data_IF_038696784999
#
_entry.id   IF_038696784999
#
_cell.length_a   1.000
_cell.length_b   1.000
_cell.length_c   1.000
_cell.angle_alpha   90.00
_cell.angle_beta   90.00
_cell.angle_gamma   90.00
#
_symmetry.space_group_name_H-M   'P 1'
#
loop_
_entity.id
_entity.type
_entity.pdbx_description
1 polymer ?
#
# COMPACT_ATOMS: atom_id res chain seq x y z
N UNK A 1 -5.89 1.31 -18.21
CA UNK A 1 -5.84 2.64 -17.48
C UNK A 1 -7.05 2.78 -16.29
N UNK A 2 -7.87 2.45 -16.89
CA UNK A 2 -9.18 2.01 -15.67
C UNK A 2 -8.45 1.23 -14.46
N UNK A 3 -8.07 0.70 -14.39
CA UNK A 3 -7.38 -0.22 -13.00
C UNK A 3 -6.56 0.97 -12.72
N UNK A 4 -5.68 1.31 -13.08
CA UNK A 4 -4.67 2.56 -12.36
C UNK A 4 -5.58 3.76 -11.05
N UNK A 5 -6.72 4.19 -11.99
CA UNK A 5 -7.44 4.85 -11.35
C UNK A 5 -8.40 4.35 -10.08
N UNK A 6 -8.81 3.61 -10.31
CA UNK A 6 -9.38 2.60 -9.13
C UNK A 6 -8.44 2.29 -8.08
N UNK A 7 -7.77 1.90 -8.44
CA UNK A 7 -6.51 1.46 -7.30
C UNK A 7 -6.22 2.53 -6.84
N UNK A 8 -6.09 3.68 -7.22
CA UNK A 8 -5.32 4.96 -6.68
C UNK A 8 -6.34 5.70 -5.95
N UNK A 9 -8.14 5.61 -6.56
CA UNK A 9 -8.87 6.06 -5.74
C UNK A 9 -9.00 4.97 -4.25
N UNK A 10 -9.14 3.82 -4.49
CA UNK A 10 -9.40 2.90 -3.34
C UNK A 10 -8.24 3.10 -2.19
N UNK A 11 -7.21 2.92 -2.53
CA UNK A 11 -5.50 3.40 -1.82
C UNK A 11 -5.66 5.16 -0.99
N UNK A 12 -6.42 5.58 -1.65
CA UNK A 12 -6.88 7.40 -1.48
C UNK A 12 -7.53 6.98 -0.31
N UNK A 13 -8.89 5.94 -0.39
CA UNK A 13 -9.60 6.25 0.50
C UNK A 13 -8.72 5.02 2.00
N UNK A 14 -8.50 4.23 1.87
CA UNK A 14 -7.69 3.59 2.71
C UNK A 14 -6.62 5.25 3.46
N UNK A 15 -5.53 5.44 3.04
CA UNK A 15 -4.88 6.68 3.34
C UNK A 15 -6.20 7.62 4.17
N UNK A 16 -7.08 8.12 3.92
CA UNK A 16 -7.99 9.13 4.57
C UNK A 16 -9.12 8.28 5.72
N UNK A 17 -9.22 6.90 5.73
CA UNK A 17 -9.68 6.20 6.89
C UNK A 17 -8.62 6.08 8.27
N UNK A 18 -7.02 5.54 7.86
CA UNK A 18 -5.97 5.72 8.77
C UNK A 18 -6.00 7.01 9.31
N UNK A 19 -5.97 7.83 8.45
CA UNK A 19 -5.89 9.34 8.59
C UNK A 19 -6.82 9.73 9.95
N UNK A 20 -8.09 9.80 9.70
CA UNK A 20 -9.39 9.85 10.48
C UNK A 20 -9.09 8.76 11.82
N UNK A 21 -8.90 7.71 11.45
CA UNK A 21 -9.22 6.71 12.99
C UNK A 21 -8.25 6.74 14.22
N UNK A 22 -7.16 7.86 13.88
CA UNK A 22 -6.29 8.06 15.13
C UNK A 22 -6.46 6.74 15.87
N UNK A 23 -6.01 5.79 15.31
CA UNK A 23 -5.40 4.24 15.98
C UNK A 23 -3.99 4.64 17.09
N UNK A 24 -4.33 4.77 18.26
CA UNK A 24 -3.14 4.06 19.53
C UNK A 24 -2.46 3.08 18.67
N UNK A 25 -1.14 2.76 18.92
CA UNK A 25 -0.15 1.71 18.38
C UNK A 25 -0.89 0.16 18.87
N UNK A 26 -1.48 -0.62 20.00
CA UNK A 26 -1.67 -1.53 20.61
C UNK A 26 -3.51 -1.83 19.30
N UNK A 27 -4.24 -0.81 18.91
CA UNK A 27 -5.42 -0.91 18.37
C UNK A 27 -5.25 -1.37 16.49
N UNK A 28 -4.01 -0.74 16.12
CA UNK A 28 -3.97 -1.27 14.77
C UNK A 28 -3.88 -2.91 14.17
N UNK A 29 -3.45 -3.36 15.22
CA UNK A 29 -3.81 -4.88 15.04
C UNK A 29 -5.24 -5.16 14.49
N UNK A 30 -5.91 -4.41 16.11
CA UNK A 30 -7.39 -4.69 15.77
C UNK A 30 -8.11 -3.99 14.15
N UNK A 31 -7.45 -3.23 13.83
CA UNK A 31 -8.09 -2.54 12.54
C UNK A 31 -7.61 -3.49 11.51
N UNK A 32 -6.43 -4.00 11.59
CA UNK A 32 -5.65 -4.92 10.70
C UNK A 32 -7.20 -6.04 10.26
N UNK A 33 -7.35 -6.68 11.51
CA UNK A 33 -8.08 -7.60 11.89
C UNK A 33 -9.52 -7.85 11.30
N UNK A 34 -9.94 -6.10 11.68
CA UNK A 34 -11.59 -6.26 10.71
C UNK A 34 -11.61 -5.44 9.40
N UNK A 35 -10.13 -5.09 9.00
CA UNK A 35 -9.89 -5.27 7.67
C UNK A 35 -9.80 -6.34 6.33
N UNK A 36 -8.49 -7.64 7.38
CA UNK A 36 -8.70 -8.32 6.66
C UNK A 36 -9.82 -9.27 6.27
N UNK A 37 -10.86 -9.35 7.66
CA UNK A 37 -12.06 -9.83 7.43
C UNK A 37 -12.49 -9.68 6.36
N UNK A 38 -13.57 -8.68 6.68
CA UNK A 38 -14.16 -8.10 5.04
C UNK A 38 -13.73 -8.35 3.71
N UNK A 39 -12.13 -8.41 3.63
CA UNK A 39 -11.28 -8.18 2.48
C UNK A 39 -11.48 -10.19 2.33
N UNK A 40 -11.53 -10.98 3.57
CA UNK A 40 -11.66 -11.94 2.96
C UNK A 40 -12.63 -12.51 2.57
N UNK A 41 -13.98 -11.77 2.78
CA UNK A 41 -14.94 -12.33 2.66
C UNK A 41 -15.52 -11.80 1.33
N UNK A 42 -15.17 -11.15 0.87
CA UNK A 42 -15.48 -10.06 -0.84
C UNK A 42 -14.83 -11.11 -1.63
N UNK A 43 -12.83 -11.38 -1.03
CA UNK A 43 -12.03 -12.22 -2.06
C UNK A 43 -12.89 -13.90 -2.23
N UNK A 44 -13.65 -14.05 -1.39
CA UNK A 44 -14.20 -15.60 -1.51
C UNK A 44 -15.85 -15.24 -2.17
N UNK A 45 -16.46 -13.85 -2.12
CA UNK A 45 -17.47 -13.54 -3.38
C UNK A 45 -16.98 -14.02 -4.49
N UNK A 46 -15.59 -13.12 -4.68
CA UNK A 46 -15.14 -13.42 -6.15
C UNK A 46 -14.89 -14.62 -6.80
N UNK A 47 -14.36 -15.38 -5.75
CA UNK A 47 -14.26 -16.69 -6.22
C UNK A 47 -15.83 -17.55 -6.42
N UNK A 48 -16.19 -17.20 -5.93
CA UNK A 48 -17.98 -18.22 -6.08
C UNK A 48 -18.50 -17.33 -7.05
N UNK A 49 -18.19 -15.97 -7.63
CA UNK A 49 -18.64 -15.21 -8.91
C UNK A 49 -18.17 -15.49 -10.12
N UNK A 50 -16.78 -16.10 -10.23
CA UNK A 50 -16.08 -16.59 -11.35
C UNK A 50 -16.23 -18.06 -11.39
N UNK A 51 -16.87 -18.02 -12.53
CA UNK A 51 -17.16 -19.77 -12.54
C UNK A 51 -15.51 -20.31 -13.16
N UNK A 52 -14.52 -19.53 -13.52
CA UNK A 52 -13.38 -20.25 -13.85
C UNK A 52 -12.07 -20.22 -13.31
N UNK A 53 -12.72 -19.56 -11.89
CA UNK A 53 -11.69 -19.33 -10.93
C UNK A 53 -10.34 -21.16 -10.65
N UNK A 54 -9.44 -21.14 -10.63
CA UNK A 54 -8.91 -21.91 -10.52
C UNK A 54 -7.82 -22.22 -9.06
N UNK A 55 -7.99 -23.16 -8.77
CA UNK A 55 -6.89 -23.19 -7.62
C UNK A 55 -6.05 -23.78 -7.63
N UNK A 56 -4.84 -23.04 -7.22
CA UNK A 56 -3.18 -23.67 -7.22
C UNK A 56 -2.60 -23.94 -5.51
N UNK A 57 -2.18 -25.18 -4.99
CA UNK A 57 -1.26 -25.38 -4.29
C UNK A 57 0.08 -24.21 -4.41
N UNK A 58 0.61 -23.73 -5.32
CA UNK A 58 1.43 -22.98 -5.40
C UNK A 58 0.94 -21.49 -4.69
N UNK A 59 -0.07 -20.98 -5.28
CA UNK A 59 -0.75 -19.54 -5.19
C UNK A 59 -1.22 -20.02 -3.76
N UNK A 60 -1.83 -20.77 -3.25
CA UNK A 60 -2.01 -20.81 -1.29
C UNK A 60 -0.70 -20.91 -0.81
N UNK A 61 0.29 -21.41 -0.86
CA UNK A 61 1.38 -21.45 0.04
C UNK A 61 2.33 -19.71 -0.39
N UNK A 62 1.90 -19.34 -1.76
CA UNK A 62 2.68 -17.97 -1.53
C UNK A 62 1.69 -16.85 -1.09
N UNK A 63 0.40 -17.30 -1.47
CA UNK A 63 -0.30 -16.28 -0.50
C UNK A 63 -0.55 -16.35 0.79
N UNK A 64 -0.43 -17.46 1.31
CA UNK A 64 -0.22 -17.76 3.07
C UNK A 64 0.88 -16.81 3.56
N UNK A 65 2.35 -17.32 2.67
CA UNK A 65 3.59 -16.26 3.65
C UNK A 65 3.57 -14.72 3.16
N UNK A 66 2.70 -14.15 1.93
CA UNK A 66 2.30 -13.05 1.57
C UNK A 66 2.07 -12.30 2.69
N UNK A 67 0.66 -12.90 3.08
CA UNK A 67 -0.45 -12.65 4.27
C UNK A 67 0.37 -12.52 5.86
N UNK A 68 1.18 -13.42 5.88
CA UNK A 68 2.28 -12.95 6.63
C UNK A 68 2.96 -11.70 7.15
N UNK A 69 3.76 -11.41 5.46
CA UNK A 69 4.42 -10.30 5.25
C UNK A 69 3.28 -8.66 5.58
N UNK A 70 1.95 -8.95 4.87
CA UNK A 70 1.25 -8.00 5.17
C UNK A 70 0.49 -7.59 6.46
N UNK A 71 0.84 -8.32 7.85
CA UNK A 71 0.41 -8.56 8.68
C UNK A 71 1.76 -7.55 9.39
N UNK A 72 3.01 -8.32 9.19
CA UNK A 72 4.45 -7.91 9.79
C UNK A 72 3.95 -6.28 9.33
N UNK A 73 4.17 -5.99 7.96
CA UNK A 73 4.85 -5.05 7.51
C UNK A 73 3.99 -3.83 7.87
N UNK A 74 2.43 -3.85 7.82
CA UNK A 74 1.92 -3.07 8.65
C UNK A 74 2.15 -2.42 10.07
N UNK A 75 2.31 -4.06 10.76
CA UNK A 75 2.45 -3.66 12.33
C UNK A 75 3.56 -2.73 12.48
N UNK A 76 4.74 -3.07 11.36
CA UNK A 76 6.23 -2.12 11.13
C UNK A 76 5.74 -0.41 10.90
N UNK A 77 4.74 -0.27 10.10
CA UNK A 77 4.35 1.10 10.03
C UNK A 77 3.39 1.51 11.17
N UNK A 78 2.43 0.81 11.84
CA UNK A 78 2.14 1.24 12.79
C UNK A 78 2.57 1.81 14.04
N UNK A 79 3.80 1.12 14.68
CA UNK A 79 4.75 1.15 15.43
C UNK A 79 5.53 2.51 14.76
N UNK A 80 6.51 2.56 13.37
CA UNK A 80 7.06 3.45 12.94
C UNK A 80 6.27 4.91 13.08
N UNK A 81 4.76 4.88 12.87
CA UNK A 81 4.24 6.16 12.87
C UNK A 81 4.27 6.80 14.60
N UNK A 82 4.33 6.02 15.25
CA UNK A 82 4.03 6.01 16.74
C UNK A 82 5.53 6.54 16.99
N UNK A 83 6.81 5.87 16.61
CA UNK A 83 8.37 5.96 17.16
C UNK A 83 8.62 7.14 16.06
N UNK A 84 8.52 7.29 14.77
CA UNK A 84 9.04 8.21 13.90
C UNK A 84 8.12 9.83 13.56
N UNK A 85 7.17 9.24 13.59
CA UNK A 85 5.48 10.35 13.39
C UNK A 85 5.20 9.51 12.39
N UNK A 86 3.88 10.31 12.00
CA UNK A 86 2.99 10.15 10.92
C UNK A 86 3.95 10.45 9.30
N UNK A 87 4.78 11.52 9.16
CA UNK A 87 5.53 11.95 8.37
C UNK A 87 6.70 11.63 7.29
N UNK A 88 7.32 10.85 8.55
CA UNK A 88 8.72 9.81 8.69
C UNK A 88 8.23 8.04 7.76
N UNK A 89 6.90 7.88 8.94
CA UNK A 89 6.44 6.33 8.42
C UNK A 89 5.93 6.81 6.93
N UNK A 90 4.89 7.54 6.73
CA UNK A 90 4.27 7.34 5.31
C UNK A 90 5.42 7.52 4.31
N UNK A 91 6.49 8.58 4.64
CA UNK A 91 7.36 8.65 3.37
C UNK A 91 8.52 7.33 3.23
N UNK A 92 8.26 6.82 4.46
CA UNK A 92 8.96 5.53 4.28
C UNK A 92 8.33 4.03 3.40
N UNK A 93 6.98 4.71 3.75
CA UNK A 93 6.38 3.65 2.75
C UNK A 93 6.25 3.92 1.09
N UNK A 94 6.13 5.36 1.20
CA UNK A 94 5.83 5.50 -0.39
C UNK A 94 7.34 5.50 -0.96
N UNK A 95 8.54 5.33 0.03
CA UNK A 95 9.89 5.12 -1.02
C UNK A 95 9.67 3.79 -1.15
N UNK A 96 8.91 3.43 -0.47
CA UNK A 96 9.00 1.16 -0.58
C UNK A 96 8.98 1.07 -1.84
N UNK A 97 8.44 2.00 -3.15
CA UNK A 97 8.12 1.62 -4.25
C UNK A 97 9.59 1.57 -5.51
N UNK A 98 10.60 1.89 -4.73
CA UNK A 98 12.40 1.58 -5.26
C UNK A 98 12.28 0.06 -5.12
N UNK A 99 11.61 -0.76 -4.46
CA UNK A 99 12.11 -1.98 -4.23
C UNK A 99 11.43 -2.64 -5.73
N UNK A 100 10.56 -2.57 -6.01
CA UNK A 100 9.58 -3.51 -6.83
C UNK A 100 10.31 -2.77 -8.02
N UNK A 101 10.23 -1.89 -8.43
CA UNK A 101 11.11 -1.04 -9.41
C UNK A 101 12.33 -1.65 -9.86
N UNK A 102 13.12 -1.35 -8.85
CA UNK A 102 14.85 -2.03 -8.95
C UNK A 102 15.00 -3.56 -9.45
N UNK A 103 13.75 -4.38 -8.61
CA UNK A 103 13.73 -5.78 -8.81
C UNK A 103 12.79 -6.51 -9.79
N UNK A 104 12.09 -5.10 -10.97
CA UNK A 104 11.44 -5.59 -11.77
C UNK A 104 12.36 -5.24 -12.77
N UNK A 105 13.01 -4.50 -13.11
CA UNK A 105 14.36 -4.03 -13.86
C UNK A 105 15.48 -4.92 -13.87
N UNK A 106 15.53 -5.79 -12.75
CA UNK A 106 16.58 -6.90 -12.39
C UNK A 106 16.31 -7.78 -12.76
N UNK A 107 14.76 -8.46 -12.87
CA UNK A 107 14.35 -9.79 -12.73
C UNK A 107 13.88 -9.88 -14.00
N UNK A 108 12.80 -9.09 -14.08
CA UNK A 108 12.05 -9.35 -15.45
C UNK A 108 12.63 -8.35 -16.46
N UNK A 109 13.75 -7.93 -16.19
CA UNK A 109 14.46 -6.90 -17.49
C UNK A 109 13.89 -5.90 -18.06
N UNK A 110 12.28 -5.41 -16.94
CA UNK A 110 11.62 -4.19 -17.50
C UNK A 110 12.74 -3.33 -17.44
N UNK A 111 12.84 -2.30 -18.85
CA UNK A 111 13.88 -1.87 -19.28
C UNK A 111 13.05 -0.07 -19.49
N UNK A 112 13.23 1.36 -18.88
CA UNK A 112 12.43 2.21 -18.44
C UNK A 112 12.98 2.81 -19.54
N UNK A 113 11.82 3.49 -20.69
CA UNK A 113 12.88 4.39 -21.59
C UNK A 113 12.80 5.92 -20.72
N UNK A 114 13.78 6.88 -21.97
CA UNK A 114 14.27 8.22 -21.94
C UNK A 114 13.44 9.10 -20.90
N UNK A 115 11.79 9.44 -21.09
CA UNK A 115 11.05 9.55 -20.67
C UNK A 115 10.92 8.92 -19.34
N UNK A 116 10.59 8.08 -18.92
CA UNK A 116 10.12 7.42 -17.98
C UNK A 116 11.63 7.57 -17.10
N UNK A 117 12.75 7.40 -17.32
CA UNK A 117 13.91 7.96 -16.30
C UNK A 117 13.76 9.76 -15.84
N UNK A 118 13.03 10.37 -16.45
CA UNK A 118 12.40 11.90 -15.78
C UNK A 118 11.90 11.88 -15.30
N UNK A 119 10.45 11.02 -15.52
CA UNK A 119 9.58 10.90 -14.72
C UNK A 119 9.88 9.92 -13.17
N UNK A 120 10.95 9.10 -13.45
CA UNK A 120 11.46 8.71 -11.82
C UNK A 120 12.14 10.25 -10.78
N UNK A 121 12.57 10.75 -11.82
CA UNK A 121 13.42 12.22 -10.87
C UNK A 121 11.94 13.13 -10.37
N UNK A 122 11.23 13.15 -10.93
CA UNK A 122 10.07 14.14 -10.46
C UNK A 122 9.94 13.67 -9.28
N UNK A 123 9.21 11.86 -9.85
CA UNK A 123 8.70 10.86 -8.32
C UNK A 123 9.30 11.29 -7.48
N UNK A 124 10.87 11.15 -7.30
CA UNK A 124 11.63 11.29 -6.07
C UNK A 124 11.49 12.57 -5.65
N UNK A 125 11.36 13.82 -6.83
CA UNK A 125 11.27 14.77 -5.79
C UNK A 125 10.10 15.44 -5.27
N UNK A 126 8.64 14.57 -5.76
CA UNK A 126 7.96 14.35 -5.42
C UNK A 126 7.42 14.16 -3.67
N UNK A 127 8.42 12.90 -3.62
CA UNK A 127 8.60 12.36 -2.20
C UNK A 127 9.05 13.02 -1.05
N UNK A 128 10.30 13.42 -1.68
CA UNK A 128 11.31 14.21 -0.86
C UNK A 128 10.14 16.00 -0.46
N UNK A 129 9.40 16.66 -1.46
CA UNK A 129 8.55 17.46 -0.98
C UNK A 129 7.44 17.49 -0.27
N UNK A 130 7.01 16.15 -0.07
CA UNK A 130 5.54 15.44 0.34
C UNK A 130 5.94 15.00 1.70
N UNK A 131 7.32 14.92 1.56
CA UNK A 131 8.26 14.72 3.17
C UNK A 131 8.01 16.00 3.89
N UNK A 132 8.78 16.67 3.29
CA UNK A 132 8.24 18.56 3.93
C UNK A 132 7.21 18.81 4.16
N UNK A 133 6.28 18.39 3.63
CA UNK A 133 4.78 18.85 3.73
C UNK A 133 4.33 18.75 4.75
N UNK A 134 4.88 17.44 5.23
CA UNK A 134 4.00 16.49 6.24
C UNK A 134 4.59 16.02 7.25
N UNK A 135 5.80 16.50 7.24
CA UNK A 135 7.37 16.76 8.65
C UNK A 135 6.91 17.70 9.95
N UNK A 136 5.96 17.40 10.73
CA UNK A 136 5.78 18.09 12.08
C UNK A 136 7.03 18.26 12.60
N UNK A 137 7.83 18.10 12.56
CA UNK A 137 9.37 18.53 13.65
C UNK A 137 9.09 17.35 15.06
N UNK A 138 8.46 16.22 14.70
CA UNK A 138 8.58 15.92 15.63
C UNK A 138 10.13 14.79 16.12
N UNK A 139 10.72 15.20 17.08
CA UNK A 139 11.66 14.85 17.98
C UNK A 139 11.62 13.86 18.84
N UNK A 140 11.67 12.59 18.89
CA UNK A 140 11.49 11.56 20.19
C UNK A 140 11.29 10.23 19.35
N UNK A 141 11.84 9.26 19.57
CA UNK A 141 12.31 8.03 19.74
C UNK A 141 13.45 7.81 20.06
N UNK A 142 14.18 6.67 20.18
CA UNK A 142 15.51 6.27 20.35
C UNK A 142 15.76 5.95 19.06
N UNK A 143 17.23 6.57 18.28
CA UNK A 143 17.22 6.70 17.38
C UNK A 143 17.08 5.32 16.10
N UNK A 144 18.30 4.45 17.03
CA UNK A 144 17.97 3.10 16.60
C UNK A 144 17.21 2.62 16.37
N UNK A 145 16.26 2.38 17.21
CA UNK A 145 14.53 1.83 17.12
C UNK A 145 13.61 1.98 15.72
N UNK A 146 13.60 4.03 15.53
CA UNK A 146 13.52 4.37 14.66
C UNK A 146 13.73 4.54 13.37
N UNK A 147 14.88 4.57 13.05
CA UNK A 147 15.84 3.90 11.87
C UNK A 147 14.96 2.37 11.66
N UNK A 148 15.47 1.60 11.84
CA UNK A 148 14.59 0.10 12.26
C UNK A 148 13.72 -0.61 11.78
N UNK A 149 12.64 0.68 12.63
CA UNK A 149 11.23 0.64 12.46
C UNK A 149 10.96 1.15 10.91
N UNK A 150 11.57 2.17 9.93
CA UNK A 150 11.69 2.88 9.24
C UNK A 150 12.13 1.77 8.01
N UNK A 151 13.16 1.72 8.15
CA UNK A 151 13.79 0.57 7.36
C UNK A 151 12.77 -0.94 6.94
N UNK A 152 12.39 -1.55 7.91
CA UNK A 152 11.14 -2.26 7.71
C UNK A 152 10.03 -2.26 7.55
N UNK A 153 9.51 -0.84 7.20
CA UNK A 153 8.26 -0.46 6.56
C UNK A 153 8.92 -0.52 5.22
N UNK A 154 9.69 0.18 4.59
CA UNK A 154 10.51 0.37 3.16
C UNK A 154 10.79 -1.20 2.69
N UNK A 155 11.30 -1.67 3.74
CA UNK A 155 11.32 -3.52 2.69
C UNK A 155 10.27 -4.30 2.58
N UNK A 156 9.37 -3.76 4.37
CA UNK A 156 8.19 -4.99 4.05
C UNK A 156 7.31 -4.83 2.78
N UNK A 157 6.76 -2.82 2.94
CA UNK A 157 6.07 -3.13 1.97
C UNK A 157 6.74 -3.03 0.59
N UNK A 158 7.94 -3.02 0.36
CA UNK A 158 8.58 -2.90 -1.37
C UNK A 158 8.43 -4.45 -1.43
N UNK A 159 8.52 -5.41 -0.17
CA UNK A 159 8.04 -6.33 -0.73
C UNK A 159 7.44 -7.14 -1.20
N UNK A 160 6.23 -6.79 -0.14
CA UNK A 160 4.58 -6.94 -0.54
C UNK A 160 4.04 -6.72 -1.92
N UNK A 161 4.54 -5.35 -2.50
CA UNK A 161 4.39 -4.82 -3.78
C UNK A 161 4.81 -5.60 -4.64
N UNK A 162 6.42 -5.90 -4.82
CA UNK A 162 6.96 -6.72 -5.75
C UNK A 162 6.24 -7.66 -5.55
N UNK A 163 6.23 -8.68 -4.78
CA UNK A 163 5.19 -9.99 -4.72
C UNK A 163 3.96 -10.15 -5.57
N UNK A 164 3.49 -9.26 -5.49
CA UNK A 164 2.20 -9.07 -6.46
C UNK A 164 2.68 -8.72 -8.10
N UNK A 165 3.93 -8.32 -8.48
CA UNK A 165 4.54 -8.21 -9.48
C UNK A 165 4.60 -9.96 -9.99
N UNK A 166 5.30 -10.53 -9.28
CA UNK A 166 6.18 -11.97 -8.84
C UNK A 166 4.69 -12.59 -9.34
N UNK A 167 3.74 -12.33 -8.57
CA UNK A 167 2.16 -13.26 -8.68
C UNK A 167 2.17 -13.19 -10.01
N UNK A 168 1.37 -12.01 -11.24
CA UNK A 168 1.01 -11.29 -12.29
C UNK A 168 1.99 -12.14 -13.39
N UNK A 169 3.12 -12.22 -13.04
CA UNK A 169 4.18 -12.79 -14.31
C UNK A 169 4.58 -14.39 -13.80
N UNK A 170 4.40 -14.65 -12.67
CA UNK A 170 4.27 -15.99 -12.74
C UNK A 170 2.97 -17.10 -13.05
N UNK A 171 2.18 -16.43 -11.82
CA UNK A 171 0.74 -17.17 -12.13
C UNK A 171 -0.40 -16.68 -13.15
N UNK A 172 -1.20 -17.68 -14.05
CA UNK A 172 -2.41 -17.53 -14.23
C UNK A 172 -3.12 -16.42 -13.63
N UNK A 173 -3.99 -15.30 -14.39
CA UNK A 173 -5.21 -14.89 -14.17
C UNK A 173 -5.99 -15.50 -13.70
N UNK A 174 -6.47 -16.72 -13.96
CA UNK A 174 -7.43 -16.93 -13.09
C UNK A 174 -7.17 -17.91 -11.80
N UNK A 175 -6.11 -17.60 -11.03
CA UNK A 175 -5.71 -17.87 -9.90
C UNK A 175 -5.81 -17.17 -9.07
N UNK A 176 -6.08 -15.29 -9.51
CA UNK A 176 -5.97 -14.35 -9.46
C UNK A 176 -6.62 -14.22 -7.85
N UNK A 177 -8.68 -14.96 -7.73
CA UNK A 177 -9.44 -14.43 -7.14
C UNK A 177 -8.67 -15.00 -5.75
N UNK A 178 -8.02 -16.60 -5.91
CA UNK A 178 -7.66 -17.39 -5.09
C UNK A 178 -6.93 -16.58 -4.27
N UNK A 179 -5.78 -16.31 -4.85
CA UNK A 179 -4.65 -15.33 -4.50
C UNK A 179 -4.42 -14.36 -3.26
N UNK A 180 -5.73 -13.36 -4.08
CA UNK A 180 -5.94 -12.32 -3.19
C UNK A 180 -7.28 -12.82 -1.87
N UNK A 181 -7.76 -14.13 -2.15
CA UNK A 181 -8.57 -14.67 -0.76
C UNK A 181 -7.30 -15.39 0.32
N UNK A 182 -6.31 -15.46 -0.17
CA UNK A 182 -5.14 -16.29 0.66
C UNK A 182 -4.11 -15.49 1.20
N UNK A 183 -4.24 -14.56 0.82
CA UNK A 183 -3.42 -13.28 1.15
C UNK A 183 -4.11 -12.66 3.06
N UNK A 184 -5.41 -11.95 2.07
CA UNK A 184 -6.41 -11.54 2.92
C UNK A 184 -6.89 -12.61 4.34
N UNK A 185 -7.28 -14.06 3.97
CA UNK A 185 -7.59 -14.92 5.29
C UNK A 185 -6.63 -15.49 5.88
N UNK A 186 -5.49 -15.70 5.43
CA UNK A 186 -3.96 -16.13 6.36
C UNK A 186 -3.55 -14.53 6.70
N UNK A 187 -3.33 -13.64 6.39
CA UNK A 187 -3.63 -12.31 7.15
C UNK A 187 -4.36 -11.77 8.36
N UNK A 188 -6.13 -12.19 8.07
CA UNK A 188 -6.76 -12.23 9.10
C UNK A 188 -6.43 -13.36 10.08
N UNK A 189 -5.92 -14.60 10.06
CA UNK A 189 -5.43 -15.46 10.96
C UNK A 189 -4.59 -15.55 11.92
N UNK A 190 -3.52 -14.97 11.09
CA UNK A 190 -2.17 -14.52 11.84
C UNK A 190 -2.65 -13.03 12.70
N UNK A 191 -3.36 -12.18 12.74
CA UNK A 191 -3.76 -11.26 12.83
C UNK A 191 -4.84 -11.49 14.48
N UNK A 192 -5.58 -12.50 14.16
CA UNK A 192 -6.31 -13.24 14.92
C UNK A 192 -5.64 -13.53 15.98
N UNK A 193 -4.46 -14.47 15.48
CA UNK A 193 -3.93 -15.42 16.45
C UNK A 193 -2.55 -14.66 17.37
N UNK A 194 -2.31 -13.26 16.71
CA UNK A 194 -1.75 -12.41 17.59
C UNK A 194 -2.51 -11.89 18.75
N UNK A 195 -3.69 -11.04 18.45
CA UNK A 195 -4.59 -10.84 18.98
C UNK A 195 -5.12 -11.39 20.51
N UNK A 196 -5.24 -12.90 20.46
CA UNK A 196 -5.54 -13.22 21.22
C UNK A 196 -4.40 -13.83 21.87
N UNK A 197 -3.45 -14.34 21.50
CA UNK A 197 -2.15 -14.49 22.08
C UNK A 197 -1.21 -13.62 22.98
N UNK A 198 -1.87 -12.05 22.55
CA UNK A 198 -1.42 -10.73 23.50
C UNK A 198 -2.35 -10.50 24.41
N UNK A 199 -3.43 -11.17 24.04
CA UNK A 199 -4.78 -10.93 24.91
C UNK A 199 -5.71 -9.35 24.91
N UNK A 200 -4.98 -9.03 23.37
CA UNK A 200 -5.27 -7.19 23.15
C UNK A 200 -6.84 -7.33 23.03
N UNK A 201 -7.27 -6.10 24.06
CA UNK A 201 -8.92 -6.26 23.82
C UNK A 201 -9.30 -5.40 22.55
N UNK A 202 -10.14 -5.94 22.26
CA UNK A 202 -11.10 -5.48 20.95
C UNK A 202 -11.87 -4.23 21.36
N UNK A 203 -11.47 -3.36 20.64
CA UNK A 203 -12.22 -2.03 21.03
C UNK A 203 -13.39 -2.45 19.59
N UNK A 204 -14.40 -1.78 20.11
CA UNK A 204 -15.68 -2.04 19.21
C UNK A 204 -15.52 -0.65 17.97
N UNK A 205 -15.26 0.24 18.56
CA UNK A 205 -15.08 1.62 17.42
C UNK A 205 -13.32 1.59 16.66
N UNK A 206 -12.47 0.49 16.75
CA UNK A 206 -11.60 0.19 16.06
C UNK A 206 -11.65 -0.87 15.05
N UNK A 207 -12.15 -2.00 15.94
CA UNK A 207 -13.20 -2.87 14.47
C UNK A 207 -13.59 -2.34 13.70
N UNK A 208 -14.95 -1.50 14.37
CA UNK A 208 -16.25 -0.71 12.96
C UNK A 208 -15.27 -0.25 11.73
N UNK A 209 -14.07 0.63 11.88
CA UNK A 209 -13.01 1.08 10.94
C UNK A 209 -12.59 0.00 10.13
N UNK A 210 -12.29 -0.63 10.93
CA UNK A 210 -11.17 -1.86 10.24
C UNK A 210 -12.27 -2.72 9.13
N UNK A 211 -13.33 -2.70 9.54
CA UNK A 211 -14.41 -3.83 9.04
C UNK A 211 -14.52 -2.95 7.21
N UNK A 212 -14.72 -1.27 7.77
CA UNK A 212 -14.93 -0.09 6.99
C UNK A 212 -13.65 -0.02 5.69
N UNK A 213 -12.66 -0.16 6.89
CA UNK A 213 -11.02 -0.23 5.55
C UNK A 213 -10.64 -1.13 5.11
N UNK A 214 -11.63 -2.35 5.08
CA UNK A 214 -11.97 -3.76 4.41
C UNK A 214 -11.99 -3.80 2.88
N UNK A 215 -13.01 -3.01 2.25
CA UNK A 215 -14.04 -3.01 1.29
C UNK A 215 -12.63 -2.15 0.32
N UNK A 216 -12.24 -0.80 0.34
CA UNK A 216 -11.43 -0.40 -0.39
C UNK A 216 -9.92 -0.82 -0.44
N UNK A 217 -9.47 -1.65 0.90
CA UNK A 217 -8.08 -2.37 0.85
C UNK A 217 -8.27 -3.54 -0.49
N UNK A 218 -9.16 -4.40 -0.44
CA UNK A 218 -9.55 -5.87 -1.24
C UNK A 218 -9.53 -4.79 -2.83
N UNK A 219 -10.39 -3.85 -2.79
CA UNK A 219 -10.60 -3.31 -4.42
C UNK A 219 -9.30 -3.17 -4.89
N UNK A 220 -8.54 -2.14 -3.73
CA UNK A 220 -7.10 -1.63 -4.27
C UNK A 220 -6.19 -2.86 -4.77
N UNK A 221 -6.00 -3.36 -4.02
CA UNK A 221 -5.17 -5.31 -4.37
C UNK A 221 -5.82 -5.55 -5.36
N UNK A 222 -6.87 -5.97 -6.09
CA UNK A 222 -7.66 -6.10 -6.96
C UNK A 222 -7.18 -5.59 -8.38
N UNK A 223 -7.87 -3.78 -8.49
CA UNK A 223 -7.26 -3.01 -9.07
C UNK A 223 -5.49 -2.98 -9.40
N UNK A 224 -4.74 -3.22 -8.37
CA UNK A 224 -3.33 -3.38 -8.13
C UNK A 224 -3.02 -4.34 -9.36
N UNK A 225 -3.25 -5.65 -9.18
CA UNK A 225 -2.82 -7.20 -9.57
C UNK A 225 -3.70 -6.47 -11.39
N UNK A 226 -5.03 -6.60 -11.73
CA UNK A 226 -5.33 -5.61 -12.68
C UNK A 226 -4.55 -4.75 -13.68
N UNK A 227 -4.08 -3.97 -12.78
CA UNK A 227 -3.15 -2.75 -13.98
C UNK A 227 -1.50 -3.66 -14.21
N UNK A 228 -1.36 -4.60 -13.03
CA UNK A 228 -0.01 -4.91 -12.98
C UNK A 228 0.00 -6.06 -14.74
N UNK A 229 -1.07 -6.51 -14.51
CA UNK A 229 -1.43 -7.44 -15.83
C UNK A 229 -1.22 -6.88 -16.75
N UNK A 230 -1.79 -5.86 -17.02
CA UNK A 230 -1.71 -4.80 -18.57
C UNK A 230 0.11 -3.55 -18.71
N UNK A 231 0.29 -3.66 -17.42
CA UNK A 231 1.35 -2.48 -17.52
C UNK A 231 2.50 -2.77 -16.76
N UNK A 232 3.73 -2.49 -17.29
CA UNK A 232 5.17 -3.06 -16.42
C UNK A 232 4.72 -2.04 -15.00
N UNK A 233 5.79 -3.34 -14.22
CA UNK A 233 5.54 -2.45 -12.99
C UNK A 233 6.25 -1.02 -12.54
N UNK A 234 7.96 -0.97 -13.32
CA UNK A 234 8.46 0.02 -13.57
C UNK A 234 7.30 1.58 -13.65
N UNK A 235 6.03 1.33 -14.45
CA UNK A 235 5.05 2.33 -14.41
C UNK A 235 4.06 2.60 -13.19
N UNK A 236 3.43 1.47 -13.19
CA UNK A 236 2.19 1.08 -12.37
C UNK A 236 2.76 2.09 -10.91
N UNK A 237 4.13 1.18 -10.12
CA UNK A 237 3.95 1.25 -8.82
C UNK A 237 4.39 3.24 -8.98
N UNK A 238 5.04 3.82 -9.29
CA UNK A 238 5.16 5.08 -9.39
C UNK A 238 4.07 5.95 -9.53
N UNK A 239 3.23 5.62 -10.10
CA UNK A 239 2.27 6.24 -10.54
C UNK A 239 0.78 6.48 -9.63
N UNK A 240 0.61 4.75 -9.59
CA UNK A 240 0.02 4.56 -8.12
C UNK A 240 0.33 5.53 -6.84
N UNK A 241 1.62 5.61 -6.76
CA UNK A 241 2.22 6.08 -5.24
C UNK A 241 2.14 7.52 -5.53
N UNK A 242 2.23 7.88 -6.75
CA UNK A 242 2.12 9.44 -6.60
C UNK A 242 1.25 9.88 -7.02
N UNK A 243 -0.03 9.39 -7.33
CA UNK A 243 -1.42 9.32 -7.79
C UNK A 243 -2.41 9.56 -6.51
N UNK A 244 -1.71 8.74 -5.29
CA UNK A 244 -2.51 8.82 -3.99
C UNK A 244 -2.14 9.87 -3.60
N UNK A 245 -0.56 10.16 -3.53
CA UNK A 245 -0.42 11.64 -2.54
C UNK A 245 -0.99 12.73 -3.06
N UNK A 246 -0.87 12.80 -4.71
CA UNK A 246 -2.45 14.29 -5.16
C UNK A 246 -3.73 13.89 -4.42
N UNK A 247 -3.98 12.61 -4.95
CA UNK A 247 -5.64 12.42 -4.22
C UNK A 247 -5.93 12.90 -2.71
N UNK A 248 -4.72 12.32 -2.34
CA UNK A 248 -5.11 12.29 -0.37
C UNK A 248 -4.70 13.86 -0.25
N UNK A 249 -3.55 14.63 -0.69
CA UNK A 249 -3.38 15.96 -0.50
C UNK A 249 -4.70 16.87 -1.33
N UNK A 250 -4.92 16.84 -2.03
CA UNK A 250 -6.54 17.48 -2.43
C UNK A 250 -7.51 17.14 -1.60
N UNK A 251 -8.05 15.86 -1.42
CA UNK A 251 -8.76 15.69 -0.47
C UNK A 251 -9.07 16.23 0.52
N UNK A 252 -7.34 16.07 1.47
CA UNK A 252 -7.15 16.29 2.91
C UNK A 252 -7.51 18.17 2.99
N UNK A 253 -7.08 18.88 1.76
CA UNK A 253 -7.50 20.08 1.42
C UNK A 253 -9.87 20.44 1.60
N UNK A 254 -10.04 19.38 0.63
CA UNK A 254 -11.62 19.73 0.64
C UNK A 254 -12.43 19.30 2.38
N UNK A 255 -11.86 18.54 2.49
CA UNK A 255 -12.69 17.46 3.30
C UNK A 255 -12.40 18.36 4.91
N UNK A 256 -10.86 18.04 5.28
CA UNK A 256 -10.43 18.72 6.40
C UNK A 256 -10.14 20.53 6.17
N UNK A 257 -10.12 21.02 4.95
CA UNK A 257 -9.86 22.28 4.95
C UNK A 257 -8.48 22.71 5.52
N UNK A 258 -7.39 21.77 5.30
CA UNK A 258 -6.17 22.26 5.74
C UNK A 258 -5.32 23.00 4.64
N UNK A 259 -4.79 23.92 5.33
CA UNK A 259 -3.80 24.69 3.85
C UNK A 259 -2.66 23.98 3.34
N UNK A 260 -2.78 24.23 2.15
CA UNK A 260 -1.50 22.85 1.09
C UNK A 260 -0.36 24.31 1.84
N UNK A 261 0.78 23.69 2.21
CA UNK A 261 2.08 24.73 2.34
C UNK A 261 2.73 24.91 1.00
N UNK A 262 3.92 25.76 0.73
CA UNK A 262 4.38 25.10 -0.05
C UNK A 262 5.10 24.22 -0.57
N UNK A 263 5.98 23.57 0.23
CA UNK A 263 6.15 22.20 0.12
C UNK A 263 4.71 20.87 -1.03
N UNK A 264 3.55 21.32 0.18
CA UNK A 264 2.71 20.34 -0.68
C UNK A 264 2.28 20.54 -1.76
N UNK A 265 2.77 21.85 -2.34
CA UNK A 265 2.49 22.40 -3.82
C UNK A 265 3.60 22.11 -4.71
N UNK A 266 4.57 21.86 -4.21
CA UNK A 266 6.01 21.76 -5.29
C UNK A 266 5.73 20.32 -5.20
N UNK A 267 5.26 19.56 -4.29
CA UNK A 267 4.88 18.38 -4.60
C UNK A 267 3.55 17.74 -5.28
N UNK A 268 2.73 18.46 -5.62
CA UNK A 268 1.67 18.31 -6.24
C UNK A 268 2.17 18.62 -7.43
N UNK A 269 2.64 19.77 -8.06
CA UNK A 269 3.17 20.29 -9.00
C UNK A 269 4.14 19.22 -9.79
N UNK A 270 5.27 18.92 -9.06
CA UNK A 270 5.73 17.77 -9.54
C UNK A 270 5.50 16.29 -9.73
N UNK A 271 4.49 15.93 -9.07
CA UNK A 271 3.83 14.55 -9.35
C UNK A 271 3.27 14.77 -10.52
N UNK A 272 2.22 15.74 -10.74
CA UNK A 272 1.53 15.63 -12.01
C UNK A 272 2.74 15.74 -13.22
N UNK A 273 3.52 16.46 -13.10
CA UNK A 273 4.74 16.22 -13.99
C UNK A 273 5.51 14.64 -14.36
N UNK A 274 5.33 13.73 -12.94
CA UNK A 274 5.89 12.57 -13.29
C UNK A 274 4.78 11.71 -13.49
N UNK A 275 3.60 12.01 -13.26
CA UNK A 275 2.43 11.10 -13.83
C UNK A 275 2.52 11.50 -15.55
N UNK A 276 2.86 12.58 -15.85
CA UNK A 276 2.58 13.11 -17.54
C UNK A 276 4.03 11.89 -18.10
N UNK A 277 5.11 12.77 -17.57
CA UNK A 277 6.24 11.77 -18.41
C UNK A 277 6.26 10.17 -18.11
N UNK A 278 6.14 9.66 -17.33
CA UNK A 278 5.75 8.13 -16.82
C UNK A 278 4.73 7.36 -18.00
N UNK A 279 3.59 8.31 -18.42
CA UNK A 279 2.59 8.32 -19.36
C UNK A 279 3.08 8.44 -20.84
N UNK A 280 3.92 9.43 -20.85
CA UNK A 280 4.40 9.31 -22.74
C UNK A 280 5.32 8.25 -23.42
N UNK A 281 6.03 7.81 -22.21
CA UNK A 281 7.53 7.03 -22.74
C UNK A 281 6.61 4.85 -22.77
N UNK A 282 5.20 5.35 -23.30
CA UNK A 282 4.74 3.71 -23.34
C UNK A 282 5.05 3.16 -24.48
#
# INVERSE_FOLDING_TARGET
MHFLLLTILCSTSIALILKHVDTKSGEAIVLLAGNYFVASIISLMFILFKEDANFSIQTLVFGLGLGLLFVISFVAFAKAISYAGTGLATTSSRLSVIIPILLSIIIYNESPSEFQIIGFVFTAVTFIFFYFSISDGHKSGDGFIKYFLLLAVLIGIGINDFSMKVFTSWRPELEEPFFVFFIFTSAFVYASIYIALKKIKIIKHTATWGLLLGVPNVFSTIFLLGALAILPAILVYPIVNVGIIIFTTLLAFFIWKEKLNRWGIIALTSGVMAIVFLSIGR
#
